data_IF_548179797471
#
_entry.id   IF_548179797471
#
_cell.length_a   1.000
_cell.length_b   1.000
_cell.length_c   1.000
_cell.angle_alpha   90.00
_cell.angle_beta   90.00
_cell.angle_gamma   90.00
#
_symmetry.space_group_name_H-M   'P 1'
#
loop_
_entity.id
_entity.type
_entity.pdbx_description
1 polymer ?
#
# COMPACT_ATOMS: atom_id res chain seq x y z
N UNK A 1 -18.20 -57.44 -23.32
CA UNK A 1 -19.56 -57.09 -24.18
C UNK A 1 -19.99 -55.83 -23.34
N UNK A 2 -20.45 -54.91 -23.70
CA UNK A 2 -21.09 -54.23 -25.46
C UNK A 2 -20.78 -52.82 -25.37
N UNK A 3 -19.86 -52.10 -26.43
CA UNK A 3 -20.24 -51.17 -26.60
C UNK A 3 -21.34 -50.23 -27.01
N UNK A 4 -21.58 -49.40 -26.81
CA UNK A 4 -22.92 -48.41 -26.92
C UNK A 4 -22.25 -47.05 -27.26
N UNK A 5 -22.28 -46.84 -28.19
CA UNK A 5 -21.99 -45.55 -28.89
C UNK A 5 -22.79 -44.30 -29.08
N UNK A 6 -22.89 -43.12 -28.52
CA UNK A 6 -23.97 -42.10 -28.61
C UNK A 6 -23.50 -41.05 -29.55
N UNK A 7 -24.15 -40.96 -30.83
CA UNK A 7 -23.55 -39.83 -32.04
C UNK A 7 -24.28 -38.63 -31.28
N UNK A 8 -23.44 -37.58 -31.61
CA UNK A 8 -23.36 -36.41 -31.22
C UNK A 8 -24.09 -35.50 -32.55
N UNK A 9 -25.34 -35.13 -33.15
CA UNK A 9 -25.68 -34.38 -33.92
C UNK A 9 -25.76 -33.14 -33.71
N UNK A 10 -25.23 -31.85 -33.97
CA UNK A 10 -26.21 -30.25 -34.06
C UNK A 10 -25.21 -29.65 -33.00
N UNK A 11 -24.08 -29.01 -33.52
CA UNK A 11 -23.32 -28.00 -33.55
C UNK A 11 -23.60 -27.14 -34.65
N UNK A 12 -24.80 -26.03 -34.35
CA UNK A 12 -25.37 -24.54 -35.16
C UNK A 12 -24.18 -23.88 -35.21
N UNK A 13 -22.97 -23.75 -36.39
CA UNK A 13 -22.04 -22.42 -36.84
C UNK A 13 -22.45 -20.88 -36.42
N UNK A 14 -21.66 -20.44 -36.22
CA UNK A 14 -23.15 -19.01 -35.61
C UNK A 14 -22.81 -18.10 -36.88
N UNK A 15 -23.73 -17.55 -37.08
CA UNK A 15 -23.81 -16.41 -38.49
C UNK A 15 -22.67 -15.57 -38.76
N UNK A 16 -22.60 -15.47 -39.85
CA UNK A 16 -21.55 -14.46 -40.15
C UNK A 16 -21.23 -13.36 -39.80
N UNK A 17 -22.68 -13.04 -39.41
CA UNK A 17 -22.93 -11.46 -38.68
C UNK A 17 -22.45 -11.59 -37.30
N UNK A 18 -22.88 -12.50 -36.78
CA UNK A 18 -22.04 -11.98 -35.27
C UNK A 18 -20.45 -12.26 -35.26
N UNK A 19 -19.35 -13.60 -35.95
CA UNK A 19 -18.38 -12.89 -36.28
C UNK A 19 -17.76 -11.88 -36.72
N UNK A 20 -18.88 -10.70 -37.90
CA UNK A 20 -18.45 -9.54 -37.93
C UNK A 20 -18.61 -8.39 -36.21
N UNK A 21 -19.68 -8.73 -35.82
CA UNK A 21 -19.45 -8.21 -34.86
C UNK A 21 -18.97 -8.13 -33.38
N UNK A 22 -18.15 -9.31 -33.23
CA UNK A 22 -17.42 -9.59 -32.15
C UNK A 22 -15.91 -8.79 -32.93
N UNK A 23 -15.31 -9.47 -34.35
CA UNK A 23 -14.50 -8.95 -34.83
C UNK A 23 -14.45 -7.24 -34.72
N UNK A 24 -15.55 -6.49 -34.53
CA UNK A 24 -15.61 -4.78 -34.52
C UNK A 24 -15.14 -4.72 -33.30
N UNK A 25 -15.95 -5.77 -32.37
CA UNK A 25 -15.40 -5.36 -31.18
C UNK A 25 -13.91 -5.51 -30.72
N UNK A 26 -13.47 -6.36 -30.75
CA UNK A 26 -12.00 -6.92 -30.76
C UNK A 26 -10.98 -5.32 -31.12
N UNK A 27 -11.37 -5.49 -32.25
CA UNK A 27 -10.85 -4.47 -32.54
C UNK A 27 -10.86 -3.10 -32.80
N UNK A 28 -11.98 -2.61 -32.31
CA UNK A 28 -12.10 -1.37 -31.78
C UNK A 28 -11.69 -1.68 -30.13
N UNK A 29 -11.73 -2.48 -29.33
CA UNK A 29 -10.77 -1.79 -27.73
C UNK A 29 -9.41 -2.49 -28.27
N UNK A 30 -9.23 -3.38 -29.69
CA UNK A 30 -7.39 -3.26 -29.67
C UNK A 30 -7.02 -1.76 -30.09
N UNK A 31 -7.76 -1.46 -31.00
CA UNK A 31 -7.70 0.53 -31.22
C UNK A 31 -7.60 0.99 -30.06
N UNK A 32 -8.81 1.31 -28.87
CA UNK A 32 -8.62 1.90 -27.75
C UNK A 32 -7.04 1.53 -27.12
N UNK A 33 -6.75 0.27 -27.14
CA UNK A 33 -5.52 0.13 -26.35
C UNK A 33 -4.44 0.62 -27.01
N UNK A 34 -3.67 0.08 -28.38
CA UNK A 34 -2.68 0.60 -29.08
C UNK A 34 -3.71 2.66 -29.66
N UNK A 35 -4.32 3.28 -29.03
CA UNK A 35 -4.34 4.49 -28.81
C UNK A 35 -3.44 5.21 -27.30
N UNK A 36 -3.96 4.33 -25.91
CA UNK A 36 -3.54 4.93 -25.22
C UNK A 36 -1.87 4.40 -25.08
N UNK A 37 -1.40 3.81 -25.75
CA UNK A 37 0.32 3.10 -25.91
C UNK A 37 0.90 3.71 -27.33
N UNK A 38 0.10 4.83 -27.73
CA UNK A 38 1.03 5.66 -28.72
C UNK A 38 2.22 6.45 -28.08
N UNK A 39 3.11 5.96 -28.43
CA UNK A 39 4.20 6.83 -28.42
C UNK A 39 4.32 7.69 -27.72
N UNK A 40 4.61 7.81 -26.42
CA UNK A 40 5.69 8.57 -25.88
C UNK A 40 7.11 8.36 -26.39
N UNK A 41 7.40 8.45 -27.00
CA UNK A 41 8.76 8.90 -27.07
C UNK A 41 9.33 9.02 -25.72
N UNK A 42 10.31 8.15 -25.19
CA UNK A 42 11.15 8.34 -23.81
C UNK A 42 12.46 9.13 -24.58
N UNK A 43 12.21 10.39 -24.37
CA UNK A 43 13.01 11.35 -24.35
C UNK A 43 14.51 10.47 -23.56
N UNK A 44 15.64 11.32 -23.65
CA UNK A 44 16.87 10.90 -22.80
C UNK A 44 16.66 10.59 -21.08
N UNK A 45 16.57 9.67 -20.66
CA UNK A 45 16.33 10.17 -18.87
C UNK A 45 16.47 11.24 -18.09
N UNK A 46 15.74 11.99 -18.46
CA UNK A 46 15.88 12.88 -17.34
C UNK A 46 15.55 12.70 -15.98
N UNK A 47 16.44 13.00 -14.81
CA UNK A 47 16.78 12.77 -13.60
C UNK A 47 15.58 13.68 -12.79
N UNK A 48 14.51 13.78 -13.28
CA UNK A 48 13.46 14.46 -12.45
C UNK A 48 12.32 14.21 -12.24
N UNK A 49 11.85 12.66 -12.15
CA UNK A 49 10.87 12.06 -11.88
C UNK A 49 9.03 12.77 -12.40
N UNK A 50 8.05 11.83 -12.61
CA UNK A 50 6.66 12.53 -13.05
C UNK A 50 6.56 13.19 -14.19
N UNK A 51 7.58 13.31 -15.71
CA UNK A 51 7.83 13.54 -16.78
C UNK A 51 6.05 13.20 -17.57
N UNK A 52 5.94 12.14 -16.88
CA UNK A 52 4.63 11.55 -17.54
C UNK A 52 3.36 12.61 -16.95
N UNK A 53 3.54 12.86 -15.71
CA UNK A 53 2.41 13.51 -15.43
C UNK A 53 2.33 14.88 -15.55
N UNK A 54 0.69 15.80 -15.65
CA UNK A 54 0.51 17.16 -16.00
C UNK A 54 1.12 17.67 -15.12
N UNK A 55 1.35 18.95 -15.11
CA UNK A 55 1.11 20.18 -14.17
C UNK A 55 0.37 19.98 -12.88
N UNK A 56 -1.19 19.75 -13.12
CA UNK A 56 -2.61 19.91 -12.67
C UNK A 56 -2.09 18.39 -11.74
N UNK A 57 -1.91 17.28 -12.43
CA UNK A 57 -1.45 16.11 -11.37
C UNK A 57 -0.71 16.36 -10.36
N UNK A 58 0.29 17.02 -10.97
CA UNK A 58 1.58 17.15 -9.83
C UNK A 58 1.27 18.15 -8.52
N UNK A 59 0.35 18.57 -9.19
CA UNK A 59 -0.08 19.95 -8.11
C UNK A 59 -1.19 19.37 -7.36
N UNK A 60 -1.98 18.13 -7.51
CA UNK A 60 -2.96 17.65 -7.13
C UNK A 60 -2.30 16.32 -6.18
N UNK A 61 -1.51 15.43 -6.67
CA UNK A 61 -0.64 14.59 -5.51
C UNK A 61 0.01 15.68 -4.45
N UNK A 62 0.95 16.51 -4.61
CA UNK A 62 1.33 17.75 -3.45
C UNK A 62 0.36 17.78 -2.54
N UNK A 63 -0.60 18.01 -3.12
CA UNK A 63 -1.89 19.33 -2.38
C UNK A 63 -2.28 17.55 -1.09
N UNK A 64 -2.70 16.20 -2.16
CA UNK A 64 -2.62 15.55 -0.80
C UNK A 64 -1.54 14.84 -0.22
N UNK A 65 -0.84 15.06 -0.26
CA UNK A 65 0.57 14.55 0.65
C UNK A 65 0.84 15.78 1.61
N UNK A 66 0.50 16.94 1.76
CA UNK A 66 0.97 17.82 2.02
C UNK A 66 -0.66 17.64 3.44
N UNK A 67 -1.77 17.45 2.56
CA UNK A 67 -2.86 17.40 3.95
C UNK A 67 -2.56 16.07 4.50
N UNK A 68 -2.02 14.88 3.95
CA UNK A 68 -1.97 13.61 4.81
C UNK A 68 -1.07 13.92 5.83
N UNK A 69 0.34 14.52 5.59
CA UNK A 69 1.69 15.10 6.60
C UNK A 69 1.13 16.22 7.42
N UNK A 70 0.18 16.26 7.52
CA UNK A 70 -0.51 17.82 8.40
C UNK A 70 0.18 17.79 9.57
N UNK A 71 1.10 18.89 9.69
CA UNK A 71 1.63 18.40 11.54
C UNK A 71 0.94 18.23 12.78
N UNK A 72 1.27 17.51 13.42
CA UNK A 72 0.17 17.24 15.01
C UNK A 72 -0.78 16.66 14.50
N UNK A 73 -0.74 15.39 13.57
CA UNK A 73 -1.81 14.72 13.34
C UNK A 73 -1.15 13.53 12.25
N UNK A 74 -1.82 12.33 12.90
CA UNK A 74 -1.52 10.98 12.05
C UNK A 74 -2.10 10.26 11.49
N UNK A 75 -1.96 9.09 10.70
CA UNK A 75 -2.86 8.36 9.72
C UNK A 75 -3.10 6.97 10.67
N UNK A 76 -4.35 6.79 10.51
CA UNK A 76 -4.98 5.20 11.34
C UNK A 76 -5.41 4.37 10.00
N UNK A 77 -4.36 3.26 10.53
CA UNK A 77 -4.45 2.22 9.98
C UNK A 77 -5.69 1.16 9.95
N UNK A 78 -6.40 1.27 9.53
CA UNK A 78 -7.69 0.34 9.25
C UNK A 78 -7.96 -0.39 8.24
N UNK A 79 -6.89 -0.94 7.82
CA UNK A 79 -6.83 -1.22 6.64
C UNK A 79 -6.29 -3.33 6.65
N UNK A 80 -6.50 -3.73 8.18
CA UNK A 80 -6.45 -5.28 8.52
C UNK A 80 -7.24 -5.92 7.75
N UNK A 81 -7.42 -6.96 6.93
CA UNK A 81 -8.74 -7.91 6.40
C UNK A 81 -9.12 -8.11 7.34
N UNK A 82 -10.30 -9.03 6.71
CA UNK A 82 -11.65 -10.04 7.44
C UNK A 82 -11.31 -10.41 8.65
N UNK A 83 -9.70 -11.46 8.78
CA UNK A 83 -9.39 -12.58 9.32
C UNK A 83 -8.51 -12.05 10.53
N UNK A 84 -7.62 -10.79 10.22
CA UNK A 84 -7.09 -10.06 11.21
C UNK A 84 -8.02 -9.55 12.36
N UNK A 85 -9.43 -8.65 11.40
CA UNK A 85 -10.09 -7.98 12.69
C UNK A 85 -10.80 -9.00 13.38
N UNK A 86 -10.75 -10.30 12.52
CA UNK A 86 -11.61 -11.42 12.91
C UNK A 86 -11.28 -11.89 14.31
N UNK A 87 -9.78 -11.91 14.37
CA UNK A 87 -9.17 -12.05 15.98
C UNK A 87 -9.37 -10.87 16.57
N UNK A 88 -9.67 -10.00 16.15
CA UNK A 88 -10.00 -8.85 17.57
C UNK A 88 -10.99 -8.95 17.74
N UNK A 89 -12.29 -9.22 16.78
CA UNK A 89 -13.23 -9.42 17.39
C UNK A 89 -13.89 -10.63 18.75
N UNK A 90 -13.29 -11.67 18.10
CA UNK A 90 -13.19 -12.84 18.97
C UNK A 90 -12.49 -12.27 20.13
N UNK A 91 -11.56 -11.91 20.35
CA UNK A 91 -10.48 -11.23 21.84
C UNK A 91 -11.75 -10.48 22.55
N UNK A 92 -12.68 -9.86 21.93
CA UNK A 92 -14.07 -9.27 22.52
C UNK A 92 -15.61 -10.12 23.03
N UNK A 93 -15.51 -11.39 22.45
CA UNK A 93 -16.31 -12.31 22.65
C UNK A 93 -17.53 -11.89 21.08
N UNK A 94 -16.94 -11.48 20.41
CA UNK A 94 -17.92 -10.94 19.06
C UNK A 94 -17.59 -11.53 17.66
N UNK A 95 -18.77 -12.19 17.46
CA UNK A 95 -18.45 -12.89 16.02
C UNK A 95 -17.83 -12.17 14.74
N UNK A 96 -17.25 -12.70 13.88
CA UNK A 96 -16.51 -12.30 12.63
C UNK A 96 -18.00 -12.32 11.73
N UNK A 97 -18.43 -11.63 11.68
CA UNK A 97 -19.29 -11.06 10.45
C UNK A 97 -18.98 -9.42 9.85
N UNK A 98 -19.56 -9.40 8.79
CA UNK A 98 -18.97 -8.27 7.39
C UNK A 98 -19.86 -6.62 8.44
N UNK A 99 -21.03 -7.50 9.10
CA UNK A 99 -21.90 -6.10 10.03
C UNK A 99 -20.64 -5.45 11.10
N UNK A 100 -20.22 -6.52 11.74
CA UNK A 100 -19.55 -5.98 13.17
C UNK A 100 -17.66 -5.66 12.84
N UNK A 101 -17.49 -6.05 11.76
CA UNK A 101 -16.21 -5.53 10.82
C UNK A 101 -16.28 -3.88 10.92
N UNK A 102 -17.92 -3.70 9.85
CA UNK A 102 -18.23 -2.66 9.60
C UNK A 102 -18.33 -1.76 10.65
N UNK A 103 -19.26 -2.09 12.17
CA UNK A 103 -19.43 -1.31 12.94
C UNK A 103 -18.26 -0.76 13.84
N UNK A 104 -17.19 -1.93 13.77
CA UNK A 104 -15.90 -1.79 14.20
C UNK A 104 -15.21 -0.18 13.59
N UNK A 105 -15.07 -0.03 12.27
CA UNK A 105 -14.95 0.63 10.94
C UNK A 105 -15.52 2.19 11.63
N UNK A 106 -17.09 2.29 11.66
CA UNK A 106 -17.76 3.01 11.62
C UNK A 106 -17.47 3.66 13.24
N UNK A 107 -17.06 2.75 14.54
CA UNK A 107 -16.88 3.47 15.17
C UNK A 107 -15.43 4.26 15.40
N UNK A 108 -14.65 3.74 14.86
CA UNK A 108 -12.85 4.10 14.46
C UNK A 108 -13.25 5.76 13.63
N UNK A 109 -14.00 5.66 12.62
CA UNK A 109 -14.10 6.61 11.81
C UNK A 109 -15.02 7.99 12.27
N UNK A 110 -15.83 7.52 13.18
CA UNK A 110 -17.01 8.63 13.74
C UNK A 110 -16.71 8.83 14.74
N UNK A 111 -15.43 8.30 15.51
CA UNK A 111 -14.81 9.29 16.87
C UNK A 111 -14.92 10.75 16.99
N UNK A 112 -15.78 11.50 18.22
CA UNK A 112 -15.64 12.80 18.39
C UNK A 112 -14.71 13.06 18.22
N UNK A 113 -14.22 14.07 17.69
CA UNK A 113 -12.50 15.08 17.20
C UNK A 113 -11.46 14.25 16.56
N UNK A 114 -11.94 13.05 16.17
CA UNK A 114 -10.83 12.37 15.02
C UNK A 114 -10.20 12.97 14.17
N UNK A 115 -10.95 14.17 13.27
CA UNK A 115 -10.22 15.26 12.95
C UNK A 115 -9.27 16.11 13.11
N UNK A 116 -9.16 16.12 14.40
CA UNK A 116 -8.14 17.29 15.39
C UNK A 116 -7.18 16.15 15.27
N UNK A 117 -7.23 15.17 15.53
CA UNK A 117 -5.45 13.92 15.43
C UNK A 117 -5.31 12.80 14.50
N UNK A 118 -6.86 12.98 13.39
CA UNK A 118 -6.10 12.09 12.07
C UNK A 118 -6.13 13.23 11.03
N UNK A 119 -5.33 12.78 9.97
CA UNK A 119 -5.34 13.46 8.64
C UNK A 119 -5.64 12.54 7.64
N UNK A 120 -5.47 11.25 7.92
CA UNK A 120 -5.78 10.52 6.92
C UNK A 120 -6.28 9.11 7.69
N UNK A 121 -6.62 8.05 6.73
CA UNK A 121 -7.39 6.67 7.01
C UNK A 121 -7.18 5.71 6.10
N UNK A 122 -5.97 4.69 6.31
CA UNK A 122 -6.29 3.66 5.32
C UNK A 122 -7.04 2.74 5.71
N UNK A 123 -7.77 2.24 4.51
CA UNK A 123 -8.98 1.66 4.29
C UNK A 123 -8.54 0.09 3.88
N UNK A 124 -9.48 -1.24 4.10
CA UNK A 124 -9.67 -2.22 3.70
C UNK A 124 -10.38 -2.16 2.32
N UNK A 125 -10.45 -2.67 0.91
CA UNK A 125 -11.26 -2.80 0.06
C UNK A 125 -12.35 -3.18 0.48
N UNK A 126 -12.85 -3.80 1.74
CA UNK A 126 -14.22 -3.97 2.00
C UNK A 126 -15.22 -2.81 2.66
N UNK A 127 -14.48 -2.14 3.18
CA UNK A 127 -14.65 -0.54 3.91
C UNK A 127 -14.82 -0.01 2.80
N UNK A 128 -14.41 0.36 1.56
CA UNK A 128 -14.63 1.27 0.68
C UNK A 128 -15.91 1.24 0.31
N UNK A 129 -17.06 0.08 0.02
CA UNK A 129 -18.07 0.18 -0.60
C UNK A 129 -18.84 -0.28 1.05
N UNK A 130 -18.69 -0.23 2.57
CA UNK A 130 -19.51 -0.21 3.52
C UNK A 130 -20.13 1.34 3.27
N UNK A 131 -21.21 1.38 3.96
CA UNK A 131 -22.48 3.07 4.23
C UNK A 131 -22.16 3.01 6.04
N UNK A 132 -21.97 3.59 6.69
CA UNK A 132 -22.58 3.89 7.63
C UNK A 132 -23.89 4.21 7.95
N UNK A 133 -24.62 3.69 9.52
CA UNK A 133 -25.70 3.89 9.82
C UNK A 133 -26.37 5.09 10.77
N UNK A 134 -24.76 5.47 11.17
CA UNK A 134 -25.34 6.57 12.13
C UNK A 134 -25.99 7.64 11.76
N UNK A 135 -27.04 7.98 12.40
CA UNK A 135 -27.63 9.47 12.37
C UNK A 135 -26.99 10.33 11.68
N UNK A 136 -25.98 10.98 11.54
CA UNK A 136 -25.42 12.13 10.80
C UNK A 136 -24.89 11.58 9.61
N UNK A 137 -24.68 10.34 9.27
CA UNK A 137 -23.87 9.79 7.87
C UNK A 137 -24.78 8.60 7.26
N UNK A 138 -26.17 8.53 7.90
CA UNK A 138 -26.79 7.06 7.28
C UNK A 138 -26.69 7.16 5.72
N UNK A 139 -26.09 6.11 4.74
CA UNK A 139 -26.31 5.36 3.74
C UNK A 139 -25.33 6.21 2.91
N UNK A 140 -24.05 7.08 3.71
CA UNK A 140 -23.37 7.62 3.32
C UNK A 140 -21.94 6.36 2.84
N UNK A 141 -21.28 6.40 2.03
CA UNK A 141 -20.09 5.61 1.96
C UNK A 141 -19.00 5.90 3.32
N UNK A 142 -18.20 4.56 3.40
CA UNK A 142 -16.94 5.43 4.34
C UNK A 142 -15.95 6.68 4.18
N UNK A 143 -15.70 6.41 2.67
CA UNK A 143 -14.60 7.53 2.27
C UNK A 143 -15.29 8.67 2.11
N UNK A 144 -16.72 8.73 1.73
CA UNK A 144 -17.17 10.38 1.82
C UNK A 144 -17.55 10.48 3.37
N UNK A 145 -17.58 10.15 4.40
CA UNK A 145 -17.88 10.11 5.64
C UNK A 145 -16.38 11.00 6.32
N UNK A 146 -15.24 10.38 5.88
CA UNK A 146 -14.16 10.81 6.69
C UNK A 146 -13.51 11.90 5.73
N UNK A 147 -13.76 12.18 4.08
CA UNK A 147 -13.52 13.53 3.29
C UNK A 147 -14.59 14.37 4.24
N UNK A 148 -15.95 14.44 5.05
CA UNK A 148 -16.64 15.10 5.03
C UNK A 148 -16.24 15.68 6.54
N UNK A 149 -15.26 14.96 7.11
CA UNK A 149 -14.79 15.32 8.26
C UNK A 149 -13.73 16.05 8.39
N UNK A 150 -12.90 15.99 7.08
CA UNK A 150 -11.50 16.61 6.88
C UNK A 150 -10.18 15.54 7.02
N UNK A 151 -10.73 13.78 6.89
CA UNK A 151 -10.05 13.32 6.83
C UNK A 151 -9.82 12.84 5.65
N UNK A 152 -8.25 12.48 5.42
CA UNK A 152 -8.02 11.84 3.71
C UNK A 152 -8.66 10.62 3.24
N UNK A 153 -8.96 10.26 3.06
CA UNK A 153 -9.14 8.31 2.60
C UNK A 153 -8.42 7.81 1.77
N UNK A 154 -7.92 6.71 2.07
CA UNK A 154 -7.28 5.48 1.30
C UNK A 154 -7.50 4.39 1.52
N UNK A 155 -6.34 3.49 0.44
CA UNK A 155 -6.84 2.36 0.41
C UNK A 155 -5.41 1.13 0.76
N UNK A 156 -5.81 0.03 0.94
CA UNK A 156 -4.62 -1.32 0.86
C UNK A 156 -4.97 -2.04 -0.34
N UNK A 157 -4.21 -1.50 -1.76
CA UNK A 157 -4.41 -2.57 -2.89
C UNK A 157 -3.87 -3.79 -2.77
N UNK A 158 -2.84 -3.95 -2.08
CA UNK A 158 -1.96 -5.25 -2.40
C UNK A 158 -2.90 -6.51 -2.39
N UNK A 159 -2.72 -7.77 -2.67
CA UNK A 159 -3.74 -8.92 -2.41
C UNK A 159 -3.37 -9.77 -0.98
N UNK A 160 -2.10 -10.35 -1.44
CA UNK A 160 -1.62 -11.49 -0.04
C UNK A 160 0.04 -11.46 -0.51
N UNK A 161 0.40 -11.45 0.75
CA UNK A 161 2.03 -11.86 1.16
C UNK A 161 2.15 -13.44 0.49
N UNK A 162 3.10 -13.81 -0.23
CA UNK A 162 3.82 -15.14 -0.76
C UNK A 162 4.91 -15.32 0.10
N UNK A 163 5.45 -16.68 0.21
CA UNK A 163 6.67 -17.14 0.07
C UNK A 163 7.86 -16.09 -0.90
N UNK A 164 8.35 -15.84 -1.03
CA UNK A 164 9.88 -15.59 -2.21
C UNK A 164 10.06 -17.27 -2.64
N UNK A 165 9.90 -17.34 -3.92
CA UNK A 165 10.60 -18.89 -4.11
C UNK A 165 12.54 -18.31 -4.07
N UNK A 166 12.77 -19.71 -3.84
CA UNK A 166 14.62 -19.94 -3.75
C UNK A 166 15.22 -19.05 -2.52
N UNK A 167 13.76 -18.60 -1.75
CA UNK A 167 14.52 -17.72 -0.71
C UNK A 167 13.99 -18.05 0.40
N UNK A 168 14.17 -18.73 1.76
CA UNK A 168 14.15 -19.47 2.67
C UNK A 168 13.60 -18.16 3.94
N UNK A 169 12.37 -18.23 4.00
CA UNK A 169 11.78 -17.23 5.17
C UNK A 169 11.38 -15.60 4.70
N UNK A 170 11.74 -15.64 3.45
CA UNK A 170 11.66 -14.31 2.77
C UNK A 170 9.75 -14.49 1.86
N UNK A 171 9.10 -13.13 1.92
CA UNK A 171 8.22 -13.14 1.48
C UNK A 171 8.39 -11.93 0.56
N UNK A 172 7.02 -12.30 -0.40
CA UNK A 172 7.05 -11.14 -1.47
C UNK A 172 5.11 -10.97 -1.61
N UNK A 173 4.84 -9.47 -1.47
CA UNK A 173 3.38 -8.94 -1.69
C UNK A 173 3.21 -9.20 -2.91
N UNK A 174 1.96 -9.63 -3.58
CA UNK A 174 0.94 -9.88 -4.38
C UNK A 174 0.23 -8.61 -5.01
N UNK A 175 0.05 -8.34 -6.48
CA UNK A 175 -1.53 -7.53 -6.57
C UNK A 175 -0.94 -6.85 -7.44
N UNK A 176 0.10 -6.39 -8.37
CA UNK A 176 0.53 -5.54 -9.26
C UNK A 176 -0.02 -5.74 -10.88
N UNK A 177 -0.85 -7.55 -10.47
CA UNK A 177 -1.28 -7.46 -12.18
C UNK A 177 -2.55 -6.26 -11.92
N UNK A 178 -3.34 -6.18 -12.88
CA UNK A 178 -4.39 -5.47 -13.09
C UNK A 178 -4.53 -4.22 -12.01
N UNK A 179 -3.29 -3.66 -11.33
CA UNK A 179 -3.35 -3.06 -10.40
C UNK A 179 -3.85 -1.35 -10.58
N UNK A 180 -3.23 -0.88 -11.94
CA UNK A 180 -4.37 0.45 -12.32
C UNK A 180 -5.93 0.15 -12.52
N UNK A 181 -6.36 -0.59 -12.94
CA UNK A 181 -7.98 -1.01 -13.21
C UNK A 181 -8.75 -0.90 -11.54
N UNK A 182 -7.98 -1.42 -10.80
CA UNK A 182 -8.21 -1.75 -9.19
C UNK A 182 -8.06 -0.35 -8.64
N UNK A 183 -7.20 0.64 -8.64
CA UNK A 183 -7.27 2.08 -8.25
C UNK A 183 -7.67 2.75 -8.64
N UNK A 184 -8.32 2.72 -10.49
CA UNK A 184 -9.44 3.58 -10.30
C UNK A 184 -10.53 3.41 -10.19
N UNK A 185 -11.32 2.07 -9.98
CA UNK A 185 -11.88 1.85 -9.02
C UNK A 185 -12.22 2.39 -7.25
N UNK A 186 -11.22 2.19 -6.87
CA UNK A 186 -11.18 2.83 -5.76
C UNK A 186 -10.85 4.04 -5.48
N UNK A 187 -10.40 5.08 -6.76
CA UNK A 187 -10.24 6.55 -6.56
C UNK A 187 -11.76 7.11 -7.00
N UNK A 188 -12.61 6.41 -7.82
CA UNK A 188 -13.98 6.65 -7.48
C UNK A 188 -14.94 6.32 -6.71
N UNK A 189 -14.41 5.39 -6.20
CA UNK A 189 -15.39 5.31 -4.92
C UNK A 189 -14.57 6.31 -3.85
N UNK A 190 -13.61 7.43 -4.08
CA UNK A 190 -13.32 8.31 -2.97
C UNK A 190 -11.95 8.39 -2.41
N UNK A 191 -11.44 7.53 -2.88
CA UNK A 191 -9.90 7.56 -2.50
C UNK A 191 -9.16 8.96 -2.90
N UNK A 192 -7.96 9.17 -2.08
CA UNK A 192 -7.26 10.00 -2.49
C UNK A 192 -5.69 9.38 -2.30
N UNK A 193 -5.53 8.30 -1.89
CA UNK A 193 -4.00 7.82 -1.75
C UNK A 193 -3.98 6.35 -1.52
N UNK A 194 -2.86 5.45 -1.80
CA UNK A 194 -2.70 3.97 -1.52
C UNK A 194 -1.77 3.71 -1.03
N UNK A 195 -1.42 2.82 0.10
CA UNK A 195 -0.63 2.46 0.79
C UNK A 195 -0.44 0.63 0.42
N UNK A 196 0.83 0.64 0.07
CA UNK A 196 1.30 -0.55 -0.18
C UNK A 196 2.32 -1.30 0.75
N UNK A 197 2.26 -2.25 1.57
CA UNK A 197 3.28 -3.17 2.50
C UNK A 197 4.34 -3.96 1.98
N UNK A 198 5.54 -3.83 2.02
CA UNK A 198 6.52 -5.12 2.03
C UNK A 198 7.40 -5.91 2.89
N UNK A 199 7.09 -6.44 3.75
CA UNK A 199 7.01 -6.83 5.11
C UNK A 199 8.28 -7.92 4.82
N UNK A 200 9.49 -7.30 5.80
CA UNK A 200 10.79 -8.41 5.53
C UNK A 200 11.18 -8.53 6.85
N UNK A 201 11.62 -9.97 7.02
CA UNK A 201 11.96 -10.59 8.71
C UNK A 201 13.88 -10.33 8.81
N UNK A 202 14.50 -9.63 9.72
CA UNK A 202 16.20 -9.94 10.05
C UNK A 202 16.24 -11.29 10.37
N UNK A 203 16.60 -12.10 9.74
CA UNK A 203 17.06 -13.28 10.28
C UNK A 203 18.56 -13.47 9.88
N UNK A 204 19.70 -13.25 10.70
CA UNK A 204 21.57 -12.55 10.30
C UNK A 204 21.48 -13.94 9.78
N UNK A 205 21.06 -15.29 10.74
CA UNK A 205 21.84 -16.56 10.63
C UNK A 205 21.74 -17.65 9.15
N UNK A 206 20.26 -17.25 8.56
CA UNK A 206 19.71 -17.28 7.49
C UNK A 206 20.24 -16.27 6.60
N UNK A 207 20.71 -14.91 6.75
CA UNK A 207 21.19 -14.51 5.57
C UNK A 207 20.24 -13.63 4.97
N UNK A 208 18.79 -13.15 5.32
CA UNK A 208 17.83 -12.55 5.42
C UNK A 208 17.35 -11.48 6.17
N UNK A 209 17.13 -10.26 5.50
CA UNK A 209 16.85 -10.18 3.97
C UNK A 209 18.25 -10.11 3.17
N UNK A 210 18.05 -11.17 1.85
CA UNK A 210 18.84 -11.10 1.22
C UNK A 210 18.81 -10.30 0.34
N UNK A 211 19.79 -9.73 -0.83
CA UNK A 211 19.84 -9.12 -1.75
C UNK A 211 18.59 -9.27 -2.53
N UNK A 212 18.27 -10.13 -3.15
CA UNK A 212 16.95 -10.46 -4.28
C UNK A 212 16.31 -10.60 -3.18
N UNK A 213 15.98 -10.69 -2.01
CA UNK A 213 14.69 -10.05 -1.20
C UNK A 213 14.08 -8.83 -1.27
N UNK A 214 15.65 -8.05 -0.73
CA UNK A 214 15.63 -6.27 -1.01
C UNK A 214 15.07 -5.99 -2.46
N UNK A 215 15.77 -6.14 -3.44
CA UNK A 215 15.78 -5.87 -4.64
C UNK A 215 14.11 -6.18 -5.37
N UNK A 216 13.33 -7.57 -4.99
CA UNK A 216 12.49 -7.62 -5.82
C UNK A 216 11.42 -7.27 -4.64
N UNK A 217 10.87 -6.76 -3.38
CA UNK A 217 10.11 -5.95 -2.99
C UNK A 217 10.31 -4.46 -3.24
N UNK A 218 11.95 -3.76 -3.23
CA UNK A 218 11.79 -2.78 -3.29
C UNK A 218 11.30 -2.02 -5.00
N UNK A 219 11.48 -3.09 -6.10
CA UNK A 219 10.97 -2.80 -7.15
C UNK A 219 10.07 -2.89 -7.50
N UNK A 220 8.63 -3.71 -6.80
CA UNK A 220 7.40 -3.84 -6.75
C UNK A 220 7.21 -2.75 -5.94
N UNK A 221 7.68 -2.03 -5.11
CA UNK A 221 7.28 -0.42 -4.46
C UNK A 221 7.24 0.20 -5.55
N UNK A 222 8.73 0.45 -6.15
CA UNK A 222 8.59 1.44 -6.59
C UNK A 222 7.48 1.40 -8.60
N UNK A 223 7.17 -0.38 -8.68
CA UNK A 223 6.33 -0.16 -9.70
C UNK A 223 5.17 0.52 -9.38
N UNK A 224 4.73 0.25 -8.53
CA UNK A 224 3.19 0.12 -7.02
C UNK A 224 2.97 1.85 -7.15
N UNK A 225 4.24 2.36 -6.99
CA UNK A 225 4.06 4.03 -6.79
C UNK A 225 3.67 4.89 -7.97
N UNK A 226 4.41 4.52 -9.01
CA UNK A 226 4.40 4.79 -10.56
C UNK A 226 2.98 4.80 -11.26
N UNK A 227 2.33 3.17 -11.00
CA UNK A 227 0.92 2.82 -11.39
C UNK A 227 0.17 3.95 -10.43
N UNK A 228 0.08 4.08 -9.39
CA UNK A 228 -0.69 5.30 -8.27
C UNK A 228 -0.63 6.22 -8.96
N UNK A 229 0.50 7.12 -8.86
CA UNK A 229 0.47 8.47 -9.60
C UNK A 229 -0.22 8.90 -11.04
N UNK A 230 0.16 7.75 -12.01
CA UNK A 230 -0.88 7.72 -13.24
C UNK A 230 -2.10 7.78 -13.51
N UNK A 231 -2.48 6.75 -12.02
CA UNK A 231 -4.20 6.75 -11.94
C UNK A 231 -4.42 8.14 -11.20
N UNK A 232 -3.89 8.63 -10.48
CA UNK A 232 -4.01 10.31 -9.49
C UNK A 232 -4.30 9.64 -8.40
N UNK A 233 -3.57 8.99 -7.80
CA UNK A 233 -3.61 8.43 -6.34
C UNK A 233 -1.70 8.87 -5.61
N UNK A 234 -1.85 9.32 -4.54
CA UNK A 234 -0.54 9.44 -3.87
C UNK A 234 -0.34 8.03 -3.36
N UNK A 235 0.65 7.52 -3.74
CA UNK A 235 1.53 6.40 -3.14
C UNK A 235 2.21 6.43 -1.82
N UNK A 236 1.50 5.84 -0.67
CA UNK A 236 2.43 5.23 0.45
C UNK A 236 2.77 3.99 0.36
N UNK A 237 4.32 4.22 0.07
CA UNK A 237 5.31 3.59 0.45
C UNK A 237 5.62 2.79 1.69
N UNK A 238 5.90 1.22 2.14
CA UNK A 238 5.86 0.98 3.54
C UNK A 238 6.61 -0.28 3.32
N UNK A 239 8.12 0.31 3.06
CA UNK A 239 8.91 -1.27 3.54
C UNK A 239 9.02 -1.10 4.79
N UNK A 240 8.59 -2.88 5.35
CA UNK A 240 8.03 -2.72 6.61
C UNK A 240 9.46 -3.94 7.38
N UNK A 241 9.68 -3.55 7.83
CA UNK A 241 11.22 -4.61 8.74
C UNK A 241 10.47 -4.95 9.98
N UNK A 242 10.09 -6.43 10.32
CA UNK A 242 9.49 -6.82 11.71
C UNK A 242 10.71 -6.75 13.17
N UNK A 243 10.27 -6.89 14.02
CA UNK A 243 10.74 -6.91 15.27
C UNK A 243 10.81 -8.40 15.76
N UNK A 244 10.80 -9.42 14.57
CA UNK A 244 10.95 -10.83 15.32
C UNK A 244 12.57 -11.20 15.17
N UNK A 245 13.07 -11.69 15.64
CA UNK A 245 14.56 -12.13 15.75
C UNK A 245 15.69 -11.66 17.09
N UNK A 246 16.14 -11.59 16.87
CA UNK A 246 17.46 -11.34 17.66
C UNK A 246 18.43 -10.44 17.76
N UNK A 247 18.45 -10.15 16.64
CA UNK A 247 19.46 -8.90 15.72
C UNK A 247 19.44 -7.84 16.76
N UNK A 248 20.43 -7.37 16.69
CA UNK A 248 20.88 -5.91 17.28
C UNK A 248 20.33 -4.62 16.70
N UNK A 249 20.40 -3.06 17.18
CA UNK A 249 20.33 -2.01 17.04
C UNK A 249 20.97 -2.17 15.61
N UNK A 250 22.37 -2.13 15.62
CA UNK A 250 23.39 -1.73 14.49
C UNK A 250 23.29 -2.35 12.96
N UNK A 251 22.89 -4.10 13.37
CA UNK A 251 21.97 -5.05 12.51
C UNK A 251 20.90 -4.22 11.97
N UNK A 252 19.77 -3.57 12.63
CA UNK A 252 18.13 -2.98 11.83
C UNK A 252 18.91 -1.70 11.61
N UNK A 253 19.88 -0.63 12.05
CA UNK A 253 20.15 0.00 11.04
C UNK A 253 20.44 0.24 10.07
N UNK A 254 21.65 -0.84 10.04
CA UNK A 254 22.34 -1.44 8.16
C UNK A 254 21.70 -1.79 7.78
N UNK A 255 20.42 -2.63 7.76
CA UNK A 255 19.47 -3.39 6.95
C UNK A 255 18.80 -2.55 6.77
N UNK A 256 18.13 -1.60 7.45
CA UNK A 256 17.14 -0.61 6.96
C UNK A 256 17.66 0.72 6.15
N UNK A 257 18.87 1.23 6.59
CA UNK A 257 19.56 2.10 5.37
C UNK A 257 19.94 1.21 4.08
N UNK A 258 19.80 -0.38 4.25
CA UNK A 258 20.40 -1.17 2.67
C UNK A 258 19.05 -0.90 1.73
N UNK A 259 17.86 -1.00 2.97
CA UNK A 259 15.83 -0.90 2.26
C UNK A 259 15.67 0.19 1.31
N UNK A 260 15.85 1.26 2.52
CA UNK A 260 15.78 2.66 2.16
C UNK A 260 16.15 2.69 1.45
N UNK A 261 17.63 2.81 0.71
CA UNK A 261 18.30 2.87 -0.24
C UNK A 261 18.19 2.18 -1.46
N UNK A 262 18.03 1.16 -1.47
CA UNK A 262 17.55 0.27 -2.61
C UNK A 262 16.26 0.99 -3.11
N UNK A 263 15.09 1.32 -2.61
CA UNK A 263 13.76 1.70 -2.56
C UNK A 263 13.81 3.11 -3.08
N UNK A 264 14.60 4.36 -2.34
CA UNK A 264 14.43 5.63 -3.25
C UNK A 264 15.27 5.66 -4.73
N UNK A 265 16.34 4.86 -4.76
CA UNK A 265 17.16 4.08 -5.97
C UNK A 265 15.65 3.91 -7.03
N UNK A 266 15.26 2.67 -6.85
CA UNK A 266 14.26 1.80 -7.67
C UNK A 266 13.29 2.98 -7.69
N UNK A 267 12.71 3.71 -6.97
CA UNK A 267 11.65 4.57 -7.31
C UNK A 267 12.44 6.39 -8.48
N UNK A 268 13.21 6.81 -8.05
CA UNK A 268 14.35 7.45 -9.12
C UNK A 268 14.23 6.85 -10.29
N UNK A 269 14.40 5.41 -10.34
CA UNK A 269 15.06 4.95 -11.76
C UNK A 269 13.52 4.75 -12.81
N UNK A 270 12.84 4.48 -11.82
CA UNK A 270 11.32 4.20 -12.21
C UNK A 270 10.25 5.65 -13.15
N UNK A 271 11.28 6.37 -11.99
CA UNK A 271 10.43 7.78 -12.79
C UNK A 271 9.81 8.77 -11.77
N UNK A 272 9.44 8.07 -10.63
CA UNK A 272 8.63 8.57 -9.50
C UNK A 272 8.70 9.98 -8.77
N UNK A 273 7.40 10.68 -9.61
CA UNK A 273 7.38 11.90 -8.61
C UNK A 273 7.52 11.98 -7.29
N UNK A 274 8.84 11.98 -6.68
CA UNK A 274 8.98 12.18 -5.24
C UNK A 274 8.29 13.12 -4.51
N UNK A 275 7.63 14.24 -5.02
CA UNK A 275 7.04 15.19 -4.05
C UNK A 275 5.57 14.68 -4.02
N UNK A 276 5.44 14.21 -4.71
CA UNK A 276 3.67 13.18 -5.02
C UNK A 276 3.57 11.86 -4.44
N UNK A 277 4.99 11.38 -3.17
CA UNK A 277 5.09 10.16 -2.69
C UNK A 277 5.08 10.29 -1.02
N UNK A 278 4.70 9.66 -0.61
CA UNK A 278 5.19 9.57 1.07
C UNK A 278 5.94 8.29 1.71
N UNK A 279 6.34 8.30 2.63
CA UNK A 279 7.03 7.08 3.18
C UNK A 279 6.60 6.58 4.45
N UNK A 280 6.12 5.22 4.66
CA UNK A 280 5.45 4.49 5.90
C UNK A 280 6.70 3.39 6.32
N UNK A 281 7.15 3.56 6.93
CA UNK A 281 8.51 3.15 7.92
C UNK A 281 8.28 2.26 9.51
N UNK A 282 8.54 0.93 9.15
CA UNK A 282 9.02 0.43 10.94
C UNK A 282 9.73 1.66 11.27
N UNK A 283 9.65 1.91 12.97
CA UNK A 283 10.69 2.48 13.52
C UNK A 283 12.00 1.47 13.50
N UNK A 284 12.92 1.71 13.11
CA UNK A 284 14.40 0.90 13.99
C UNK A 284 14.37 0.47 15.02
N UNK A 285 14.61 -0.41 15.47
CA UNK A 285 14.47 -1.21 16.47
C UNK A 285 14.97 -2.65 16.57
N UNK A 286 15.60 -2.95 17.63
CA UNK A 286 16.63 -4.10 17.50
C UNK A 286 15.32 -5.38 17.87
N UNK A 287 15.83 -6.75 17.62
CA UNK A 287 14.61 -8.00 17.51
C UNK A 287 14.29 -8.03 18.61
N UNK A 288 13.15 -8.71 19.33
CA UNK A 288 12.67 -8.47 20.28
C UNK A 288 13.30 -9.71 21.29
N UNK A 289 14.14 -10.75 20.63
CA UNK A 289 14.47 -11.54 21.39
C UNK A 289 16.42 -10.95 21.48
N UNK A 290 16.47 -9.78 20.75
CA UNK A 290 17.65 -9.29 21.68
C UNK A 290 18.70 -9.20 22.79
N UNK A 291 19.47 -10.14 23.16
CA UNK A 291 20.19 -9.85 24.49
C UNK A 291 21.03 -8.58 25.21
N UNK A 292 20.54 -7.68 24.43
CA UNK A 292 20.86 -6.38 24.85
C UNK A 292 20.21 -5.50 25.14
N UNK A 293 19.70 -4.24 25.65
CA UNK A 293 18.89 -3.09 25.99
C UNK A 293 19.71 -2.00 25.96
N UNK A 294 19.02 -1.27 25.05
CA UNK A 294 19.32 0.04 24.30
C UNK A 294 17.92 0.85 25.21
N UNK A 295 18.04 1.98 25.20
CA UNK A 295 17.52 3.37 25.89
C UNK A 295 16.51 3.80 24.85
N UNK A 296 16.39 4.86 25.12
CA UNK A 296 15.06 5.60 24.24
C UNK A 296 15.78 6.49 23.48
N UNK A 297 16.92 6.41 23.99
CA UNK A 297 17.37 8.27 22.94
C UNK A 297 18.04 7.37 21.99
N UNK A 298 18.86 6.08 22.07
CA UNK A 298 19.87 4.98 21.29
C UNK A 298 18.75 4.58 20.51
N UNK A 299 17.75 4.04 20.37
CA UNK A 299 16.79 4.12 19.44
C UNK A 299 16.35 5.14 18.29
N UNK A 300 15.94 6.41 19.40
CA UNK A 300 15.71 7.52 18.45
C UNK A 300 16.31 7.79 17.36
N UNK A 301 17.67 8.39 18.36
CA UNK A 301 19.36 8.29 17.28
C UNK A 301 19.60 7.03 16.44
N UNK A 302 19.09 6.34 16.07
CA UNK A 302 19.31 5.09 14.93
C UNK A 302 18.03 5.37 14.10
N UNK A 303 17.01 5.61 14.06
CA UNK A 303 15.96 5.95 12.99
C UNK A 303 16.25 7.85 12.73
N UNK A 304 16.85 8.48 13.40
CA UNK A 304 17.34 9.77 12.77
C UNK A 304 19.03 9.41 11.60
N UNK A 305 19.44 8.56 11.67
CA UNK A 305 20.47 8.35 11.18
C UNK A 305 20.09 7.46 10.01
N UNK A 306 19.09 6.32 9.76
CA UNK A 306 18.15 6.03 8.59
C UNK A 306 17.95 6.99 7.80
N UNK A 307 16.85 7.51 8.60
CA UNK A 307 16.82 8.95 8.21
C UNK A 307 17.53 9.92 7.11
N UNK A 308 18.59 10.40 7.77
CA UNK A 308 19.24 11.61 7.42
C UNK A 308 20.28 10.86 6.11
N UNK A 309 20.25 9.45 6.12
CA UNK A 309 21.05 8.71 5.53
C UNK A 309 20.56 8.11 4.36
N UNK A 310 19.13 7.90 4.25
CA UNK A 310 18.37 7.60 3.01
C UNK A 310 17.41 8.46 2.82
N UNK A 311 16.47 9.32 3.53
CA UNK A 311 15.29 9.92 3.20
C UNK A 311 15.52 10.79 2.41
N UNK A 312 14.65 11.01 1.43
CA UNK A 312 14.92 11.93 -0.01
C UNK A 312 14.14 13.29 0.30
N UNK A 313 15.08 14.80 0.63
CA UNK A 313 14.19 15.88 0.75
C UNK A 313 13.19 16.36 -0.12
N UNK A 314 13.24 15.86 -1.43
CA UNK A 314 11.68 15.98 -2.15
C UNK A 314 10.26 15.18 -1.64
N UNK A 315 10.28 14.23 -1.19
CA UNK A 315 9.48 13.65 -0.25
C UNK A 315 8.95 14.81 1.09
N UNK A 316 7.94 14.64 1.00
CA UNK A 316 6.75 15.73 2.13
C UNK A 316 6.51 15.59 3.37
N UNK A 317 6.98 14.25 3.41
CA UNK A 317 6.83 13.57 5.16
C UNK A 317 6.95 11.80 4.87
N UNK A 318 7.96 11.65 6.16
CA UNK A 318 7.55 10.36 6.36
C UNK A 318 6.71 9.91 7.86
N UNK A 319 6.23 8.81 7.76
CA UNK A 319 5.09 8.02 8.41
C UNK A 319 5.80 6.94 9.32
N UNK A 320 5.84 7.15 10.76
CA UNK A 320 6.69 5.52 11.38
C UNK A 320 5.21 4.79 12.06
N UNK A 321 5.29 3.35 12.03
CA UNK A 321 4.40 2.65 12.35
C UNK A 321 5.05 1.64 13.58
N UNK A 322 4.44 1.67 14.98
CA UNK A 322 4.80 1.00 16.03
C UNK A 322 5.45 -0.44 15.76
N UNK A 323 4.64 -1.41 14.69
CA UNK A 323 5.07 -2.69 14.76
C UNK A 323 5.49 -3.73 16.13
N UNK A 324 4.23 -3.16 16.78
CA UNK A 324 4.22 -4.11 17.72
C UNK A 324 4.89 -4.01 19.37
N UNK A 325 5.77 -2.75 19.55
CA UNK A 325 5.88 -1.78 20.61
C UNK A 325 4.42 -1.36 21.36
N UNK A 326 4.87 -1.51 22.45
CA UNK A 326 3.70 -0.75 23.34
C UNK A 326 3.44 0.62 23.04
N UNK A 327 2.53 1.26 23.27
CA UNK A 327 2.18 2.64 22.63
C UNK A 327 3.01 3.27 23.65
N UNK A 328 3.62 3.28 24.77
CA UNK A 328 4.19 4.62 25.56
C UNK A 328 6.06 4.12 24.85
N UNK A 329 6.07 3.22 24.64
CA UNK A 329 7.41 3.05 24.21
C UNK A 329 7.44 3.91 22.49
N UNK A 330 6.51 3.49 21.51
CA UNK A 330 6.59 3.79 20.11
C UNK A 330 6.25 5.52 20.04
N UNK A 331 5.29 5.89 20.85
CA UNK A 331 5.59 7.64 21.45
C UNK A 331 6.68 8.06 21.91
N UNK A 332 7.46 7.86 22.92
CA UNK A 332 8.81 8.08 23.16
C UNK A 332 9.61 8.05 22.44
N UNK A 333 9.74 6.73 21.45
CA UNK A 333 10.69 7.26 20.49
C UNK A 333 10.78 7.64 18.79
N UNK A 334 9.75 8.17 19.19
CA UNK A 334 8.75 9.73 18.26
C UNK A 334 9.19 10.65 18.48
N UNK A 335 8.95 11.17 19.91
CA UNK A 335 8.78 12.34 20.46
C UNK A 335 10.48 12.87 20.37
#
# INVERSE_FOLDING_TARGET
MSQTMLSCTGATRPTSALLRRENRRTQKTRRMVRAAFATQSFGPCSCHGGEHLSDERKAELVSVCEQIGAAGKGITACDEGPGTIGMRLENVGMVNTEENRRAYRQMLFEAPNANKYLSAAILDPETLYQKSDSQKHNGKLFPAVLSEIGIVPGVKPHLKVYALPGQSGATVMQGLDSLAVRLQEYKDAGCKFAKWRSPMDIDVANGQPSDLTIETNMLDLARYALICQDVGLVPIVEPDVSLKGDHDLETAVRINVKIQSVLFKAMLDHGVYMEGALLKSNMVNPGKNCSKTYTVDEIAEANLEVFRRCFPTAMRSANYLSGGQSLEDAAARLD
#
